data_IF_222291197446
#
_entry.id   IF_222291197446
#
_cell.length_a   1.000
_cell.length_b   1.000
_cell.length_c   1.000
_cell.angle_alpha   90.00
_cell.angle_beta   90.00
_cell.angle_gamma   90.00
#
_symmetry.space_group_name_H-M   'P 1'
#
loop_
_entity.id
_entity.type
_entity.pdbx_description
1 polymer ?
#
# COMPACT_ATOMS: atom_id res chain seq x y z
N UNK A 1 80.67 11.21 -5.86
CA UNK A 1 79.13 11.64 -6.65
C UNK A 1 78.61 10.58 -5.69
N UNK A 2 77.18 11.07 -5.06
CA UNK A 2 76.62 10.31 -3.79
C UNK A 2 75.11 10.76 -4.68
N UNK A 3 74.54 9.39 -4.70
CA UNK A 3 73.24 9.42 -4.94
C UNK A 3 73.06 9.35 -3.76
N UNK A 4 71.45 9.69 -3.99
CA UNK A 4 70.43 9.99 -3.03
C UNK A 4 69.31 8.93 -2.98
N UNK A 5 69.18 8.39 -2.06
CA UNK A 5 68.39 6.84 -2.01
C UNK A 5 67.24 7.94 -1.38
N UNK A 6 67.00 8.70 -1.27
CA UNK A 6 65.82 8.89 -0.25
C UNK A 6 64.06 9.38 -0.81
N UNK A 7 64.52 8.67 -2.35
CA UNK A 7 63.16 9.21 -2.91
C UNK A 7 62.56 8.10 -2.94
N UNK A 8 62.65 6.63 -3.13
CA UNK A 8 62.48 5.71 -3.20
C UNK A 8 61.47 5.00 -1.79
N UNK A 9 61.33 5.22 -1.24
CA UNK A 9 60.30 4.66 -0.12
C UNK A 9 59.16 5.47 -0.20
N UNK A 10 59.48 6.95 -0.49
CA UNK A 10 58.09 7.77 -0.28
C UNK A 10 57.10 7.21 -1.38
N UNK A 11 57.95 7.43 -2.83
CA UNK A 11 56.83 6.96 -3.98
C UNK A 11 56.01 4.75 -4.08
N UNK A 12 56.95 4.56 -2.85
CA UNK A 12 56.46 3.02 -2.49
C UNK A 12 54.78 3.41 -1.73
N UNK A 13 54.86 4.32 -0.26
CA UNK A 13 54.07 4.64 0.27
C UNK A 13 52.92 5.05 -0.22
N UNK A 14 53.05 5.96 -1.16
CA UNK A 14 52.28 6.45 -1.98
C UNK A 14 51.22 5.34 -3.29
N UNK A 15 52.28 4.99 -3.65
CA UNK A 15 51.22 3.93 -4.20
C UNK A 15 50.69 3.05 -3.75
N UNK A 16 50.90 2.64 -2.00
CA UNK A 16 49.97 1.52 -1.80
C UNK A 16 49.01 1.73 -1.14
N UNK A 17 49.29 3.73 -0.99
CA UNK A 17 47.82 4.35 -0.51
C UNK A 17 47.23 4.50 -1.63
N UNK A 18 47.47 4.52 -2.27
CA UNK A 18 46.60 4.99 -3.69
C UNK A 18 45.53 3.38 -4.20
N UNK A 19 46.09 2.23 -3.83
CA UNK A 19 45.77 1.35 -4.43
C UNK A 19 44.32 0.53 -3.34
N UNK A 20 44.52 1.19 -1.99
CA UNK A 20 43.79 0.75 -0.81
C UNK A 20 41.95 1.37 -1.27
N UNK A 21 42.01 2.99 -2.23
CA UNK A 21 40.65 3.45 -2.62
C UNK A 21 40.31 2.59 -3.75
N UNK A 22 39.89 1.32 -3.40
CA UNK A 22 38.89 0.02 -4.48
C UNK A 22 37.53 0.55 -3.41
N UNK A 23 36.83 1.19 -3.91
CA UNK A 23 35.34 1.83 -3.55
C UNK A 23 34.86 -0.10 -3.29
N UNK A 24 34.98 0.19 -2.06
CA UNK A 24 33.65 -1.23 -1.63
C UNK A 24 32.06 -0.59 -2.22
N UNK A 25 32.16 -1.05 -3.29
CA UNK A 25 30.69 -1.25 -4.27
C UNK A 25 30.38 -2.14 -3.50
N UNK A 26 29.61 -1.35 -2.43
CA UNK A 26 28.62 -2.01 -1.29
C UNK A 26 27.27 -2.29 -2.34
N UNK A 27 27.25 -3.83 -2.45
CA UNK A 27 25.87 -4.13 -3.63
C UNK A 27 25.02 -4.02 -2.67
N UNK A 28 24.13 -3.36 -3.23
CA UNK A 28 23.04 -3.31 -2.66
C UNK A 28 21.86 -4.47 -3.08
N UNK A 29 20.96 -4.96 -2.16
CA UNK A 29 20.81 -4.55 -0.93
C UNK A 29 21.78 -5.55 0.18
N UNK A 30 22.37 -4.66 1.00
CA UNK A 30 23.62 -5.66 2.56
C UNK A 30 22.43 -6.06 3.07
N UNK A 31 21.12 -5.90 3.51
CA UNK A 31 20.27 -6.43 4.67
C UNK A 31 19.03 -6.34 3.78
N UNK A 32 17.80 -7.23 4.49
CA UNK A 32 16.75 -7.34 3.98
C UNK A 32 15.67 -5.88 3.87
N UNK A 33 15.56 -5.95 2.77
CA UNK A 33 14.18 -4.96 2.06
C UNK A 33 12.82 -5.10 3.03
N UNK A 34 12.12 -4.46 4.06
CA UNK A 34 11.04 -4.21 4.47
C UNK A 34 10.27 -3.11 3.81
N UNK A 35 9.26 -3.76 3.02
CA UNK A 35 7.93 -3.15 2.41
C UNK A 35 7.08 -3.22 3.79
N UNK A 36 6.86 -1.47 4.22
CA UNK A 36 6.05 -1.25 5.07
C UNK A 36 4.33 -1.27 4.46
N UNK A 37 3.53 -1.59 4.56
CA UNK A 37 2.06 -1.26 4.15
C UNK A 37 1.20 -1.60 5.00
N UNK A 38 -0.31 -1.34 4.43
CA UNK A 38 -1.56 -1.66 5.29
C UNK A 38 -1.84 -2.88 5.54
N UNK A 39 -3.45 -2.78 5.88
CA UNK A 39 -3.58 -4.32 6.53
C UNK A 39 -3.66 -5.38 5.94
N UNK A 40 -3.49 -6.62 6.55
CA UNK A 40 -3.63 -8.02 5.46
C UNK A 40 -5.06 -8.35 4.32
N UNK A 41 -4.52 -8.85 3.19
CA UNK A 41 -5.86 -9.28 2.17
C UNK A 41 -6.22 -7.96 1.41
N UNK A 42 -5.93 -6.63 1.83
CA UNK A 42 -5.72 -5.70 0.97
C UNK A 42 -5.71 -5.27 -0.26
N UNK A 43 -5.63 -4.54 -1.22
CA UNK A 43 -4.86 -3.97 -2.46
C UNK A 43 -3.37 -3.85 -2.42
N UNK A 44 -3.07 -3.04 -1.16
CA UNK A 44 -1.79 -2.80 -0.85
C UNK A 44 -0.96 -4.00 -0.37
N UNK A 45 -1.64 -4.87 0.55
CA UNK A 45 -0.82 -5.84 0.81
C UNK A 45 -0.72 -7.16 -0.46
N UNK A 46 -1.73 -7.27 -1.34
CA UNK A 46 -1.33 -8.04 -1.94
C UNK A 46 -0.36 -7.39 -3.58
N UNK A 47 -0.51 -6.17 -3.58
CA UNK A 47 0.64 -5.51 -4.98
C UNK A 47 2.00 -5.79 -4.01
N UNK A 48 2.25 -5.89 -2.76
CA UNK A 48 3.39 -5.61 -1.62
C UNK A 48 4.00 -7.06 -1.97
N UNK A 49 3.31 -8.18 -1.52
CA UNK A 49 3.93 -9.53 -2.29
C UNK A 49 4.19 -9.49 -3.58
N UNK A 50 3.77 -8.83 -4.32
CA UNK A 50 3.88 -9.66 -5.86
C UNK A 50 5.55 -8.49 -5.94
N UNK A 51 5.42 -7.66 -5.58
CA UNK A 51 6.77 -6.53 -5.38
C UNK A 51 7.93 -7.71 -4.57
N UNK A 52 7.57 -8.10 -3.38
CA UNK A 52 8.17 -8.93 -2.09
C UNK A 52 8.94 -10.14 -3.35
N UNK A 53 7.91 -10.80 -3.88
CA UNK A 53 8.92 -11.89 -4.83
C UNK A 53 9.59 -11.54 -6.01
N UNK A 54 9.24 -10.77 -6.64
CA UNK A 54 10.33 -10.00 -7.28
C UNK A 54 11.28 -9.30 -7.07
N UNK A 55 11.68 -9.46 -6.21
CA UNK A 55 12.65 -8.94 -5.47
C UNK A 55 13.33 -9.89 -4.75
N UNK A 56 12.83 -11.04 -4.19
CA UNK A 56 13.57 -12.31 -3.99
C UNK A 56 14.21 -12.89 -5.12
N UNK A 57 13.50 -12.76 -6.20
CA UNK A 57 14.46 -13.28 -7.28
C UNK A 57 15.26 -12.68 -7.79
N UNK A 58 15.70 -11.63 -7.91
CA UNK A 58 16.59 -10.44 -8.37
C UNK A 58 17.66 -10.12 -7.28
N UNK A 59 17.42 -9.88 -5.74
CA UNK A 59 18.22 -9.52 -4.99
C UNK A 59 18.81 -10.83 -4.07
N UNK A 60 19.98 -10.79 -3.26
CA UNK A 60 20.50 -11.82 -2.71
C UNK A 60 19.81 -11.57 -1.17
N UNK A 61 19.28 -10.41 -0.86
CA UNK A 61 18.36 -10.32 0.88
C UNK A 61 17.25 -10.62 0.19
N UNK A 62 16.57 -11.27 1.36
CA UNK A 62 15.08 -11.18 1.61
C UNK A 62 14.47 -10.54 1.51
N UNK A 63 13.24 -10.19 1.65
CA UNK A 63 12.33 -8.71 1.57
C UNK A 63 10.83 -9.64 1.93
N UNK A 64 10.84 -8.58 3.26
CA UNK A 64 10.12 -8.75 4.50
C UNK A 64 8.62 -7.84 4.87
N UNK A 65 7.46 -8.64 4.08
CA UNK A 65 6.42 -7.54 4.37
C UNK A 65 6.07 -7.23 5.28
N UNK A 66 5.72 -6.46 6.46
CA UNK A 66 5.17 -5.64 7.11
C UNK A 66 3.81 -4.73 6.62
N UNK A 67 3.08 -5.55 7.91
CA UNK A 67 1.40 -4.79 7.71
C UNK A 67 1.74 -3.82 9.13
N UNK A 68 1.58 -2.86 8.56
CA UNK A 68 0.90 -1.98 9.92
C UNK A 68 -0.69 -1.15 9.76
N UNK A 69 -0.77 -1.23 8.72
CA UNK A 69 -2.10 -0.72 8.79
C UNK A 69 -1.77 1.04 8.46
N UNK A 70 -2.72 1.46 8.98
CA UNK A 70 -2.82 3.15 9.28
C UNK A 70 -1.39 3.52 9.75
N UNK A 71 -0.50 3.06 9.96
CA UNK A 71 0.66 3.65 10.77
C UNK A 71 1.58 3.23 10.10
N UNK A 72 1.54 2.52 9.24
CA UNK A 72 2.49 1.96 7.71
C UNK A 72 3.07 3.44 7.44
N UNK A 73 2.65 4.82 6.84
CA UNK A 73 3.06 5.85 6.88
C UNK A 73 3.99 6.49 7.77
N UNK A 74 3.37 6.23 8.72
CA UNK A 74 4.36 6.92 9.88
C UNK A 74 5.89 6.53 9.90
N UNK A 75 5.58 4.83 9.94
CA UNK A 75 7.07 3.97 10.07
C UNK A 75 7.95 4.38 8.95
N UNK A 76 7.51 4.50 7.41
CA UNK A 76 8.11 4.82 6.87
C UNK A 76 8.97 5.92 6.43
N UNK A 77 7.59 7.23 7.27
CA UNK A 77 8.42 8.05 7.13
C UNK A 77 9.88 8.85 8.23
N UNK A 78 9.52 8.03 9.28
CA UNK A 78 10.68 7.71 10.39
C UNK A 78 11.84 6.79 10.09
N UNK A 79 12.10 6.03 8.84
CA UNK A 79 12.54 4.86 8.57
C UNK A 79 13.62 5.75 7.90
N UNK A 80 15.47 5.19 7.99
CA UNK A 80 16.41 5.82 7.19
C UNK A 80 16.22 5.70 5.45
N UNK A 81 16.78 6.90 5.00
CA UNK A 81 16.47 6.98 3.89
C UNK A 81 17.85 6.00 2.92
N UNK A 82 17.77 5.13 3.38
CA UNK A 82 19.25 4.07 2.93
C UNK A 82 18.31 3.05 1.82
N UNK A 83 17.10 3.27 1.31
CA UNK A 83 16.57 1.83 0.35
C UNK A 83 15.87 0.35 1.24
N UNK A 84 16.51 0.77 2.48
CA UNK A 84 16.06 -0.81 2.97
C UNK A 84 14.52 -0.27 3.47
N UNK A 85 13.95 -0.09 3.82
CA UNK A 85 12.51 0.46 3.96
C UNK A 85 11.47 1.14 3.31
N UNK A 86 11.03 0.42 2.45
CA UNK A 86 9.78 0.73 1.81
C UNK A 86 8.49 0.99 1.71
N UNK A 87 7.06 1.83 1.30
CA UNK A 87 6.27 2.22 1.38
C UNK A 87 5.28 1.41 0.08
N UNK A 88 4.48 0.66 0.45
CA UNK A 88 3.37 0.38 -0.63
C UNK A 88 2.42 1.16 -0.19
N UNK A 89 1.70 1.99 -0.57
CA UNK A 89 0.54 2.51 -0.46
C UNK A 89 -0.64 3.18 -0.74
N UNK A 90 -2.05 2.77 -0.22
CA UNK A 90 -2.58 3.72 -1.74
C UNK A 90 -2.83 5.70 -1.22
N UNK A 91 -3.75 6.29 -1.93
CA UNK A 91 -3.98 7.22 -1.73
C UNK A 91 -4.06 7.97 -0.77
N UNK A 92 -4.87 7.13 0.57
CA UNK A 92 -4.19 7.45 1.91
C UNK A 92 -3.34 8.39 2.22
N UNK A 93 -2.65 8.00 1.57
CA UNK A 93 -1.12 8.87 2.28
C UNK A 93 -1.09 10.58 2.02
N UNK A 94 -1.88 10.41 1.16
CA UNK A 94 -2.12 11.87 0.34
C UNK A 94 -3.54 12.56 1.29
N UNK A 95 -4.71 11.74 1.48
CA UNK A 95 -5.61 12.34 1.93
C UNK A 95 -6.05 12.10 3.15
N UNK A 96 -5.30 11.73 3.92
CA UNK A 96 -5.44 11.33 5.51
C UNK A 96 -5.50 13.11 6.04
N UNK A 97 -3.80 13.94 5.80
CA UNK A 97 -3.74 14.90 6.49
C UNK A 97 -5.20 15.87 6.05
N UNK A 98 -5.81 15.53 5.30
CA UNK A 98 -7.49 16.72 5.47
C UNK A 98 -8.51 15.97 5.76
N UNK A 99 -8.77 14.54 6.23
CA UNK A 99 -9.48 13.74 7.12
C UNK A 99 -8.75 13.85 8.31
N UNK A 100 -8.00 14.20 8.88
CA UNK A 100 -7.44 13.87 10.25
C UNK A 100 -6.85 15.07 10.84
N UNK A 101 -7.07 15.53 11.83
CA UNK A 101 -6.65 17.01 12.64
C UNK A 101 -5.25 17.04 12.81
N UNK A 102 -4.59 15.83 12.83
CA UNK A 102 -3.04 15.35 12.74
C UNK A 102 -3.03 14.07 12.35
N UNK A 103 -1.83 14.10 11.63
CA UNK A 103 -1.06 12.96 11.18
C UNK A 103 0.76 13.08 11.20
N UNK A 104 1.05 12.28 11.32
CA UNK A 104 3.14 12.07 11.73
C UNK A 104 3.65 12.09 10.54
N UNK A 105 3.25 12.70 9.59
CA UNK A 105 3.92 12.46 7.93
C UNK A 105 3.78 13.67 7.27
N UNK A 106 4.23 14.34 6.60
CA UNK A 106 4.19 15.31 5.40
C UNK A 106 4.16 14.36 3.97
N UNK A 107 3.40 14.13 3.24
CA UNK A 107 3.77 13.55 1.92
C UNK A 107 4.43 13.81 0.95
N UNK A 108 4.69 15.27 0.93
CA UNK A 108 5.25 15.87 0.30
C UNK A 108 7.11 15.91 0.18
N UNK A 109 7.63 16.24 1.66
CA UNK A 109 8.78 16.39 2.53
C UNK A 109 9.26 14.92 2.72
N UNK A 110 8.42 13.83 3.58
CA UNK A 110 9.22 12.73 4.19
C UNK A 110 9.45 11.28 3.36
N UNK A 111 9.03 11.57 2.07
CA UNK A 111 8.76 10.26 1.15
C UNK A 111 9.28 10.82 -0.17
N UNK A 112 10.12 10.04 -0.46
CA UNK A 112 10.91 9.76 -1.83
C UNK A 112 10.07 8.94 -2.82
N UNK A 113 9.08 9.33 -3.42
CA UNK A 113 8.28 8.53 -4.56
C UNK A 113 9.41 7.72 -5.50
N UNK A 114 9.27 6.59 -5.58
CA UNK A 114 10.20 5.20 -6.57
C UNK A 114 9.26 5.18 -7.82
N UNK A 115 8.06 5.02 -7.84
CA UNK A 115 7.05 4.64 -8.84
C UNK A 115 5.63 4.67 -8.08
N UNK A 116 4.85 4.63 -9.53
CA UNK A 116 3.21 4.46 -9.51
C UNK A 116 3.47 2.52 -10.00
N UNK A 117 3.29 2.12 -8.73
CA UNK A 117 3.36 0.66 -9.48
C UNK A 117 2.31 -0.42 -9.82
N UNK A 118 0.86 0.63 -9.48
CA UNK A 118 -0.46 -0.05 -10.16
C UNK A 118 -1.47 1.06 -10.16
N UNK A 119 -2.47 1.24 -10.89
CA UNK A 119 -3.61 1.81 -11.18
C UNK A 119 -4.77 0.72 -11.18
N UNK A 120 -5.81 0.68 -10.01
CA UNK A 120 -7.09 -0.33 -10.25
C UNK A 120 -7.55 0.58 -9.50
N UNK A 121 -8.99 0.15 -10.26
CA UNK A 121 -10.27 0.89 -10.22
C UNK A 121 -10.77 0.35 -8.62
N UNK A 122 -11.84 0.79 -8.52
CA UNK A 122 -12.86 0.12 -7.21
C UNK A 122 -13.93 -0.04 -8.17
N UNK A 123 -14.39 -1.04 -8.06
CA UNK A 123 -15.55 -1.89 -8.40
C UNK A 123 -16.42 -1.99 -6.97
N UNK A 124 -17.64 -1.84 -7.69
CA UNK A 124 -19.19 -2.08 -6.71
C UNK A 124 -19.56 -3.20 -6.98
N UNK A 125 -19.46 -4.02 -5.71
CA UNK A 125 -19.93 -5.56 -5.95
C UNK A 125 -21.49 -5.68 -4.16
N UNK A 126 -21.74 -6.44 -4.70
CA UNK A 126 -23.18 -6.29 -3.76
C UNK A 126 -23.29 -8.09 -3.33
N UNK A 127 -23.40 -8.42 -2.44
CA UNK A 127 -23.89 -9.50 -1.82
C UNK A 127 -25.39 -10.34 -2.60
N UNK A 128 -25.21 -11.09 -3.05
CA UNK A 128 -26.35 -11.85 -3.88
C UNK A 128 -27.65 -11.96 -3.41
N UNK A 129 -27.90 -11.64 -2.07
CA UNK A 129 -29.17 -11.78 -1.33
C UNK A 129 -29.89 -11.22 -1.82
N UNK A 130 -29.51 -9.87 -2.38
CA UNK A 130 -29.85 -8.05 -2.58
C UNK A 130 -30.89 -8.44 -3.85
N UNK A 131 -30.70 -9.40 -4.57
CA UNK A 131 -31.55 -9.51 -5.92
C UNK A 131 -31.44 -8.35 -6.56
N UNK A 132 -30.43 -7.47 -6.34
CA UNK A 132 -30.48 -6.17 -7.43
C UNK A 132 -29.15 -6.49 -8.76
N UNK A 133 -29.83 -6.12 -9.88
CA UNK A 133 -28.93 -6.54 -10.96
C UNK A 133 -28.10 -5.60 -11.77
N UNK A 134 -28.77 -4.48 -11.48
CA UNK A 134 -28.00 -3.24 -12.03
C UNK A 134 -27.77 -2.27 -10.71
N UNK A 135 -27.12 -0.87 -11.53
CA UNK A 135 -27.05 -0.10 -10.15
C UNK A 135 -28.10 1.08 -10.19
N UNK A 136 -28.65 0.71 -11.04
CA UNK A 136 -29.91 1.45 -11.00
C UNK A 136 -30.78 1.37 -10.08
N UNK A 137 -31.15 -0.34 -9.75
CA UNK A 137 -31.97 -1.14 -9.14
C UNK A 137 -31.40 -0.78 -7.90
N UNK A 138 -30.34 -0.71 -7.26
CA UNK A 138 -29.35 -0.47 -5.97
C UNK A 138 -29.50 0.78 -5.75
N UNK A 139 -30.02 1.56 -6.32
CA UNK A 139 -29.91 3.04 -6.45
C UNK A 139 -31.70 3.23 -6.00
N UNK A 140 -32.32 2.81 -6.53
CA UNK A 140 -33.89 2.66 -6.37
C UNK A 140 -34.14 1.92 -4.87
N UNK A 141 -33.67 0.91 -4.85
CA UNK A 141 -33.87 0.11 -3.07
C UNK A 141 -33.15 0.47 -2.12
N UNK A 142 -31.88 1.49 -2.31
CA UNK A 142 -31.28 2.45 -1.49
C UNK A 142 -32.52 3.58 -1.07
N UNK A 143 -32.69 4.22 -2.06
CA UNK A 143 -33.57 5.28 -1.44
C UNK A 143 -35.32 4.72 -0.81
N UNK A 144 -35.51 3.56 -1.52
CA UNK A 144 -36.91 2.94 -0.75
C UNK A 144 -36.70 2.33 0.82
N UNK A 145 -35.57 2.28 1.30
CA UNK A 145 -34.90 2.06 2.86
C UNK A 145 -33.74 2.96 2.88
N UNK A 146 -33.80 4.40 3.58
CA UNK A 146 -32.97 5.09 3.56
C UNK A 146 -32.14 4.75 5.00
N UNK A 147 -30.95 4.39 4.68
CA UNK A 147 -30.48 4.02 6.07
C UNK A 147 -30.27 2.74 6.26
N UNK A 148 -31.29 1.45 5.91
CA UNK A 148 -31.78 0.45 6.38
C UNK A 148 -30.18 -0.40 5.47
N UNK A 149 -29.71 0.00 4.44
CA UNK A 149 -28.34 -0.56 3.20
C UNK A 149 -27.40 -0.28 4.09
N UNK A 150 -26.59 -0.92 4.31
CA UNK A 150 -25.28 -0.75 4.76
C UNK A 150 -24.23 -1.36 3.70
N UNK A 151 -22.49 -0.67 3.59
CA UNK A 151 -21.49 -1.26 3.14
C UNK A 151 -20.78 -1.31 4.11
N UNK A 152 -19.93 -2.06 3.75
CA UNK A 152 -18.18 -2.57 3.95
C UNK A 152 -17.20 -1.82 4.13
N UNK A 153 -16.31 -1.34 4.40
CA UNK A 153 -15.14 -0.21 4.68
C UNK A 153 -14.20 -0.83 5.54
N UNK A 154 -12.92 -0.95 4.98
CA UNK A 154 -11.62 -1.36 6.27
C UNK A 154 -11.10 -0.09 6.80
N UNK A 155 -9.98 0.81 6.62
CA UNK A 155 -9.80 1.93 7.28
C UNK A 155 -10.97 3.34 6.92
N UNK A 156 -10.95 3.88 7.16
CA UNK A 156 -11.52 5.80 6.86
C UNK A 156 -10.46 6.11 6.22
N UNK A 157 -10.84 6.68 5.10
CA UNK A 157 -9.85 7.57 3.98
C UNK A 157 -9.54 6.50 2.87
N UNK A 158 -9.29 4.87 3.10
CA UNK A 158 -8.87 4.50 1.94
C UNK A 158 -10.15 4.62 0.94
N UNK A 159 -9.09 4.17 -0.38
CA UNK A 159 -10.06 4.23 -1.26
C UNK A 159 -11.40 4.09 -1.55
N UNK A 160 -11.85 2.57 -1.08
CA UNK A 160 -13.24 1.61 -0.87
C UNK A 160 -14.07 2.51 -0.27
N UNK A 161 -13.48 3.09 1.26
CA UNK A 161 -14.41 4.10 1.73
C UNK A 161 -14.62 5.31 0.72
N UNK A 162 -13.77 6.16 0.08
CA UNK A 162 -13.86 7.52 0.08
C UNK A 162 -14.80 6.96 -2.01
N UNK A 163 -14.54 6.09 -2.21
CA UNK A 163 -15.77 5.52 -3.77
C UNK A 163 -17.05 5.24 -3.12
N UNK A 164 -17.70 4.82 -2.03
CA UNK A 164 -18.77 4.65 -1.10
C UNK A 164 -19.17 5.79 -0.59
N UNK A 165 -18.65 6.66 -0.21
CA UNK A 165 -18.72 8.11 0.29
C UNK A 165 -19.52 8.79 -0.76
N UNK A 166 -18.66 8.76 -1.69
CA UNK A 166 -18.67 9.56 -3.50
C UNK A 166 -20.12 9.06 -4.21
N UNK A 167 -20.32 7.64 -4.16
CA UNK A 167 -21.52 7.23 -4.77
C UNK A 167 -22.38 7.29 -3.72
N UNK A 168 -22.31 7.63 -2.80
CA UNK A 168 -24.05 7.75 -1.98
C UNK A 168 -24.07 9.86 -1.99
N UNK A 169 -23.30 10.31 -2.37
CA UNK A 169 -23.18 11.97 -2.87
C UNK A 169 -23.31 11.80 -4.13
N UNK A 170 -24.13 11.30 -5.00
CA UNK A 170 -24.08 10.96 -6.06
C UNK A 170 -25.32 10.94 -6.45
N UNK A 171 -25.69 9.55 -5.98
CA UNK A 171 -27.19 8.90 -5.84
C UNK A 171 -28.12 9.38 -5.27
N UNK A 172 -27.75 10.46 -3.87
CA UNK A 172 -28.42 10.85 -3.16
C UNK A 172 -29.17 9.84 -2.27
N UNK A 173 -28.55 9.15 -1.93
CA UNK A 173 -28.58 7.30 -0.91
C UNK A 173 -28.03 7.70 0.45
N UNK A 174 -29.04 6.95 1.63
CA UNK A 174 -28.71 6.95 2.55
C UNK A 174 -28.26 5.50 3.00
N UNK A 175 -26.80 5.29 3.16
CA UNK A 175 -26.46 3.62 3.49
C UNK A 175 -25.30 4.30 4.27
N UNK A 176 -25.51 3.05 5.62
CA UNK A 176 -24.69 3.12 7.04
C UNK A 176 -23.37 2.32 6.38
N UNK A 177 -22.10 2.88 6.88
CA UNK A 177 -20.91 2.52 7.05
C UNK A 177 -20.61 1.27 8.38
N UNK A 178 -20.00 0.15 8.09
CA UNK A 178 -19.74 -0.83 8.60
C UNK A 178 -18.15 -0.66 8.47
N UNK A 179 -17.79 -0.36 9.75
CA UNK A 179 -15.78 -0.33 10.10
C UNK A 179 -15.10 -1.98 10.18
N UNK A 180 -14.63 -2.31 9.47
CA UNK A 180 -13.48 -3.50 9.51
C UNK A 180 -11.80 -3.11 9.89
N UNK A 181 -11.67 -4.06 10.27
CA UNK A 181 -9.69 -3.43 10.34
C UNK A 181 -8.94 -3.83 9.20
N UNK A 182 -9.77 -3.83 8.01
CA UNK A 182 -8.74 -3.70 6.42
C UNK A 182 -9.89 -3.84 5.53
N UNK A 183 -9.58 -4.06 4.63
CA UNK A 183 -9.98 -4.75 3.14
C UNK A 183 -10.37 -5.88 2.77
N UNK A 184 -9.39 -7.08 3.37
CA UNK A 184 -9.69 -8.19 3.40
C UNK A 184 -11.04 -8.75 4.34
N UNK A 185 -11.07 -8.41 5.68
CA UNK A 185 -12.07 -8.35 6.43
C UNK A 185 -13.62 -8.15 6.12
N UNK A 186 -13.20 -7.30 5.43
CA UNK A 186 -14.58 -6.15 5.13
C UNK A 186 -15.26 -6.65 3.63
N UNK A 187 -14.21 -7.55 2.97
CA UNK A 187 -14.95 -8.29 2.10
C UNK A 187 -15.09 -9.74 2.33
N UNK A 188 -14.62 -10.09 3.19
CA UNK A 188 -15.21 -11.54 4.07
C UNK A 188 -16.63 -11.19 4.76
N UNK A 189 -16.33 -10.09 5.23
CA UNK A 189 -18.22 -9.42 6.09
C UNK A 189 -19.17 -9.31 4.70
N UNK A 190 -18.99 -8.98 3.82
CA UNK A 190 -19.73 -8.58 2.67
C UNK A 190 -20.04 -10.80 1.99
N UNK A 191 -19.56 -11.17 2.22
CA UNK A 191 -19.23 -12.70 1.54
C UNK A 191 -20.15 -12.97 2.10
N UNK A 192 -20.00 -12.92 3.87
CA UNK A 192 -20.56 -13.96 4.30
C UNK A 192 -22.39 -12.99 4.98
N UNK A 193 -22.46 -12.10 3.63
CA UNK A 193 -23.93 -11.47 4.34
C UNK A 193 -24.12 -10.67 5.15
N UNK A 194 -22.90 -9.93 6.14
CA UNK A 194 -22.90 -9.12 7.11
C UNK A 194 -23.50 -7.72 6.65
N UNK A 195 -23.11 -7.27 5.38
CA UNK A 195 -23.13 -6.16 4.77
C UNK A 195 -23.80 -6.35 3.77
N UNK A 196 -24.19 -5.28 2.86
CA UNK A 196 -24.79 -5.21 1.54
C UNK A 196 -23.85 -5.27 0.14
N UNK A 197 -23.31 -4.41 0.31
CA UNK A 197 -22.52 -3.58 -0.56
C UNK A 197 -21.05 -3.60 -0.15
N UNK A 198 -20.41 -2.86 -1.11
CA UNK A 198 -18.37 -2.84 -0.62
C UNK A 198 -18.05 -2.12 -2.33
N UNK A 199 -17.14 -1.49 -2.38
CA UNK A 199 -16.08 -0.93 -3.51
C UNK A 199 -14.71 -0.93 -3.45
N UNK A 200 -14.46 -2.51 -3.02
CA UNK A 200 -13.60 -3.28 -3.31
C UNK A 200 -12.57 -2.85 -4.70
N UNK A 201 -10.91 -2.89 -4.28
CA UNK A 201 -10.00 -2.52 -5.24
C UNK A 201 -10.47 -3.99 -6.16
N UNK A 202 -10.38 -4.03 -7.80
CA UNK A 202 -10.95 -4.82 -8.74
C UNK A 202 -9.64 -6.37 -8.05
N UNK A 203 -8.44 -6.28 -8.25
CA UNK A 203 -7.80 -7.20 -7.22
C UNK A 203 -8.21 -8.21 -6.47
N UNK A 204 -8.73 -7.63 -5.61
CA UNK A 204 -9.04 -8.22 -4.01
C UNK A 204 -10.55 -9.00 -4.26
N UNK A 205 -11.63 -8.00 -5.27
CA UNK A 205 -13.04 -8.90 -5.54
C UNK A 205 -13.17 -9.75 -6.67
N UNK A 206 -12.33 -9.97 -7.87
CA UNK A 206 -12.38 -10.83 -9.34
C UNK A 206 -12.55 -12.15 -8.34
N UNK A 207 -11.61 -12.60 -7.60
CA UNK A 207 -11.64 -14.28 -7.56
C UNK A 207 -13.20 -14.50 -6.85
N UNK A 208 -13.95 -13.61 -6.26
CA UNK A 208 -15.25 -13.83 -5.37
C UNK A 208 -16.44 -13.37 -6.45
N UNK A 209 -15.85 -12.65 -7.35
CA UNK A 209 -16.85 -12.49 -8.73
C UNK A 209 -16.74 -13.37 -9.00
N UNK A 210 -16.20 -14.13 -9.67
CA UNK A 210 -16.00 -15.45 -11.33
C UNK A 210 -16.35 -16.30 -9.88
N UNK A 211 -16.14 -16.50 -8.78
CA UNK A 211 -16.79 -17.62 -8.12
C UNK A 211 -18.69 -17.26 -7.64
N UNK A 212 -18.68 -16.18 -7.68
CA UNK A 212 -20.54 -16.14 -7.55
C UNK A 212 -20.23 -15.61 -5.99
N UNK A 213 -19.57 -14.97 -5.50
CA UNK A 213 -19.72 -15.21 -3.68
C UNK A 213 -20.24 -13.60 -3.81
N UNK A 214 -20.25 -12.51 -4.45
CA UNK A 214 -20.76 -11.66 -4.11
C UNK A 214 -20.41 -11.07 -6.08
#
# INVERSE_FOLDING_TARGET
MSFKLDALPRLIVLGVLAISSVTAWSTYPLRPIRIVTSEPGGGNDILARIIAEGFNNNFPQRTIIDNRGIVAAEIAAKAAPDGHTLLVYGSNIWLLPFLRNKVAWDPLKDFAPVTLAVQLPNILVVHPNMGVKSVKELIALAKSKPGELNYAAGTIGVSPHLAAELFKSMAGVNITMVPYKGGGPALNGLIAGETNLMFPNAGAAMPHIRSGRV
#
